data_IF_299906912676
#
_entry.id   IF_299906912676
#
_cell.length_a   1.000
_cell.length_b   1.000
_cell.length_c   1.000
_cell.angle_alpha   90.00
_cell.angle_beta   90.00
_cell.angle_gamma   90.00
#
_symmetry.space_group_name_H-M   'P 1'
#
loop_
_entity.id
_entity.type
_entity.pdbx_description
1 polymer ?
#
# COMPACT_ATOMS: atom_id res chain seq x y z
N UNK A 1 19.06 9.34 16.17
CA UNK A 1 17.80 9.59 15.21
C UNK A 1 17.30 10.61 15.31
N UNK A 2 16.75 11.61 14.87
CA UNK A 2 15.62 12.89 15.16
C UNK A 2 14.46 12.07 14.83
N UNK A 3 13.68 11.21 15.92
CA UNK A 3 12.20 10.70 16.03
C UNK A 3 11.71 11.58 15.10
N UNK A 4 12.07 13.17 15.08
CA UNK A 4 10.59 13.85 14.37
C UNK A 4 10.86 13.31 12.63
N UNK A 5 11.66 12.95 12.02
CA UNK A 5 12.49 12.82 11.13
C UNK A 5 11.88 11.28 10.59
N UNK A 6 11.80 10.14 11.47
CA UNK A 6 11.32 9.22 11.29
C UNK A 6 9.91 8.95 11.26
N UNK A 7 9.25 9.59 12.26
CA UNK A 7 7.73 10.33 12.57
C UNK A 7 7.12 10.60 11.15
N UNK A 8 7.68 11.52 10.48
CA UNK A 8 7.43 12.03 9.18
C UNK A 8 7.45 11.35 7.91
N UNK A 9 8.89 10.42 7.85
CA UNK A 9 8.60 9.12 6.93
C UNK A 9 7.65 8.29 7.28
N UNK A 10 7.46 7.56 8.37
CA UNK A 10 6.49 6.79 8.82
C UNK A 10 5.09 7.62 8.09
N UNK A 11 5.02 8.19 8.74
CA UNK A 11 3.77 9.08 8.09
C UNK A 11 3.60 9.08 6.64
N UNK A 12 4.79 9.20 5.51
CA UNK A 12 4.70 9.53 4.26
C UNK A 12 4.16 7.72 3.94
N UNK A 13 4.34 7.03 5.05
CA UNK A 13 4.65 5.43 4.50
C UNK A 13 2.66 5.21 4.57
N UNK A 14 2.62 5.73 6.06
CA UNK A 14 0.98 5.48 6.19
C UNK A 14 0.13 6.09 4.98
N UNK A 15 0.38 6.96 4.64
CA UNK A 15 -0.10 8.22 3.74
C UNK A 15 -0.07 7.10 2.14
N UNK A 16 1.00 6.36 1.93
CA UNK A 16 1.12 5.44 0.42
C UNK A 16 0.23 4.53 0.52
N UNK A 17 0.04 3.88 1.81
CA UNK A 17 -0.54 2.48 2.34
C UNK A 17 -2.21 3.05 1.96
N UNK A 18 -2.48 3.86 2.73
CA UNK A 18 -4.13 4.19 2.93
C UNK A 18 -4.19 4.53 1.26
N UNK A 19 -3.66 5.42 0.18
CA UNK A 19 -3.84 5.53 -0.88
C UNK A 19 -4.01 4.00 -1.85
N UNK A 20 -3.09 3.04 -1.57
CA UNK A 20 -3.03 2.05 -1.89
C UNK A 20 -4.54 1.20 -1.74
N UNK A 21 -5.15 1.36 -0.07
CA UNK A 21 -5.85 0.96 0.20
C UNK A 21 -7.15 1.46 -0.72
N UNK A 22 -7.49 2.37 -0.73
CA UNK A 22 -8.60 3.04 -1.85
C UNK A 22 -8.48 2.94 -3.41
N UNK A 23 -7.29 2.90 -3.92
CA UNK A 23 -6.79 1.82 -5.34
C UNK A 23 -7.41 1.01 -5.46
N UNK A 24 -6.80 -0.05 -4.35
CA UNK A 24 -7.63 -1.28 -4.76
C UNK A 24 -8.71 -1.76 -4.28
N UNK A 25 -9.69 -0.82 -3.56
CA UNK A 25 -10.89 -0.68 -3.44
C UNK A 25 -11.57 -0.42 -4.84
N UNK A 26 -11.32 1.00 -5.48
CA UNK A 26 -12.11 1.03 -6.95
C UNK A 26 -11.28 -0.03 -8.03
N UNK A 27 -10.03 -0.70 -7.96
CA UNK A 27 -10.02 -1.99 -9.06
C UNK A 27 -10.70 -2.94 -8.50
N UNK A 28 -11.22 -3.37 -7.15
CA UNK A 28 -11.86 -4.52 -7.33
C UNK A 28 -13.26 -4.52 -7.56
N UNK A 29 -13.66 -3.14 -7.10
CA UNK A 29 -15.23 -2.70 -7.78
C UNK A 29 -15.04 -2.73 -9.69
N UNK A 30 -13.92 -3.02 -10.21
CA UNK A 30 -14.21 -2.74 -11.70
C UNK A 30 -14.06 -4.52 -11.92
N UNK A 31 -13.58 -5.29 -10.96
CA UNK A 31 -13.56 -6.61 -11.54
C UNK A 31 -14.50 -7.46 -12.10
N UNK A 32 -14.43 -8.39 -12.93
CA UNK A 32 -15.24 -9.15 -13.86
C UNK A 32 -15.18 -10.50 -12.73
N UNK A 33 -14.31 -10.99 -12.69
CA UNK A 33 -13.79 -12.42 -12.04
C UNK A 33 -14.08 -12.74 -10.75
N UNK A 34 -14.89 -13.19 -10.03
CA UNK A 34 -15.13 -13.31 -8.53
C UNK A 34 -13.95 -14.24 -8.11
N UNK A 35 -12.99 -14.79 -8.74
CA UNK A 35 -12.11 -15.02 -7.91
C UNK A 35 -10.78 -14.29 -7.62
N UNK A 36 -10.41 -13.55 -8.88
CA UNK A 36 -10.26 -11.95 -8.67
C UNK A 36 -10.60 -10.74 -7.35
N UNK A 37 -11.69 -11.20 -7.12
CA UNK A 37 -12.67 -10.63 -6.14
C UNK A 37 -12.12 -11.21 -4.42
N UNK A 38 -12.37 -12.41 -4.75
CA UNK A 38 -11.79 -12.94 -3.73
C UNK A 38 -10.11 -12.32 -3.07
N UNK A 39 -9.36 -12.85 -4.41
CA UNK A 39 -8.02 -12.21 -3.73
C UNK A 39 -7.73 -11.06 -3.52
N UNK A 40 -8.15 -9.95 -4.50
CA UNK A 40 -8.44 -8.81 -3.92
C UNK A 40 -9.05 -8.24 -2.20
N UNK A 41 -9.89 -8.65 -1.80
CA UNK A 41 -10.51 -8.72 -0.49
C UNK A 41 -8.96 -9.10 0.02
N UNK A 42 -8.41 -10.22 0.55
CA UNK A 42 -7.46 -10.73 1.03
C UNK A 42 -6.39 -9.69 1.00
N UNK A 43 -6.12 -9.07 -0.41
CA UNK A 43 -5.13 -8.10 -0.36
C UNK A 43 -5.64 -6.52 0.35
N UNK A 44 -6.36 -6.44 0.46
CA UNK A 44 -6.62 -5.30 0.98
C UNK A 44 -6.98 -5.65 2.66
N UNK A 45 -7.51 -6.92 3.35
CA UNK A 45 -7.28 -7.01 4.63
C UNK A 45 -5.64 -6.68 4.91
N UNK A 46 -4.43 -7.47 4.45
CA UNK A 46 -3.17 -6.94 4.79
C UNK A 46 -3.28 -5.35 4.37
N UNK A 47 -3.12 -4.57 3.54
CA UNK A 47 -2.66 -3.51 3.33
C UNK A 47 -3.79 -2.26 4.83
N UNK A 48 -5.20 -2.85 5.28
CA UNK A 48 -5.42 -2.67 5.89
C UNK A 48 -4.64 -2.76 8.00
N UNK A 49 -4.89 -3.77 7.55
CA UNK A 49 -3.73 -4.17 8.92
C UNK A 49 -2.15 -3.65 8.71
N UNK A 50 -1.50 -3.42 7.72
CA UNK A 50 -0.43 -2.64 8.06
C UNK A 50 -0.47 -1.24 7.79
N UNK A 51 -1.61 -0.69 7.29
CA UNK A 51 -2.13 0.95 7.65
C UNK A 51 -2.32 1.25 9.77
N UNK A 52 -2.60 -0.01 9.90
CA UNK A 52 -2.97 -0.12 11.26
C UNK A 52 -2.18 -0.21 12.39
N UNK A 53 -0.71 -1.32 11.39
CA UNK A 53 0.57 -1.39 12.11
C UNK A 53 1.50 -0.18 12.15
N UNK A 54 1.66 0.65 10.93
CA UNK A 54 1.99 1.89 10.81
C UNK A 54 1.54 2.98 11.62
N UNK A 55 0.20 3.20 12.04
CA UNK A 55 0.04 4.04 12.65
C UNK A 55 0.41 3.65 13.88
N UNK A 56 0.18 2.42 14.90
CA UNK A 56 0.92 2.03 16.05
C UNK A 56 2.16 2.56 15.98
N UNK A 57 2.96 2.06 15.53
CA UNK A 57 4.43 2.58 15.43
C UNK A 57 4.97 3.87 15.07
N UNK A 58 4.44 4.77 14.59
CA UNK A 58 4.36 6.17 14.52
C UNK A 58 3.83 6.85 15.76
N UNK A 59 2.29 6.27 16.57
CA UNK A 59 2.28 6.51 18.23
C UNK A 59 3.78 6.09 19.32
N UNK A 60 4.30 4.89 19.64
CA UNK A 60 5.17 4.66 19.77
C UNK A 60 6.36 5.11 19.53
N UNK A 61 6.60 6.28 18.39
CA UNK A 61 7.66 6.98 18.25
C UNK A 61 7.34 8.28 18.81
N UNK A 62 6.38 8.19 19.77
CA UNK A 62 5.57 9.78 20.21
C UNK A 62 5.34 10.59 19.24
N UNK A 63 4.61 10.23 17.55
CA UNK A 63 4.27 10.93 17.11
C UNK A 63 3.03 10.51 16.74
N UNK A 64 2.37 11.68 16.11
CA UNK A 64 0.64 11.45 15.56
C UNK A 64 0.39 11.42 14.60
N UNK A 65 0.05 9.70 14.51
CA UNK A 65 -0.36 9.23 12.82
C UNK A 65 -1.41 9.73 12.16
N UNK A 66 -0.96 10.39 10.52
CA UNK A 66 -1.52 11.24 9.70
C UNK A 66 -3.17 10.63 9.64
N UNK A 67 -4.19 11.50 10.12
CA UNK A 67 -5.54 10.93 9.60
C UNK A 67 -6.61 12.05 9.21
N UNK A 68 -5.71 13.70 9.37
CA UNK A 68 -6.29 13.98 8.80
C UNK A 68 -6.98 14.41 7.63
N UNK A 69 -8.26 15.61 7.80
CA UNK A 69 -8.80 15.95 6.58
C UNK A 69 -7.92 16.02 5.39
N UNK A 70 -6.93 16.80 5.30
CA UNK A 70 -6.15 16.97 4.14
C UNK A 70 -5.62 15.68 3.61
N UNK A 71 -5.34 14.46 4.30
CA UNK A 71 -5.41 12.70 3.79
C UNK A 71 -6.64 12.00 3.08
N UNK A 72 -8.21 12.07 3.39
CA UNK A 72 -8.66 12.31 2.48
C UNK A 72 -8.84 12.21 1.59
N UNK A 73 -8.83 13.97 1.25
CA UNK A 73 -8.48 14.35 -0.14
C UNK A 73 -7.19 13.94 -0.95
N UNK A 74 -6.03 13.21 -0.41
CA UNK A 74 -4.91 12.87 -1.62
C UNK A 74 -5.84 11.50 -1.32
N UNK A 75 -6.21 10.72 -1.14
CA UNK A 75 -6.70 9.72 -1.28
C UNK A 75 -8.07 9.56 -2.25
N UNK A 76 -9.06 10.91 -2.34
CA UNK A 76 -9.98 10.98 -3.23
C UNK A 76 -8.72 11.46 -4.70
N UNK A 77 -8.11 12.29 -4.55
CA UNK A 77 -7.41 12.82 -5.67
C UNK A 77 -6.83 11.16 -6.36
N UNK A 78 -6.18 10.34 -6.00
CA UNK A 78 -5.43 9.14 -6.28
C UNK A 78 -6.53 8.10 -7.02
N UNK A 79 -7.77 8.40 -6.14
CA UNK A 79 -8.77 7.57 -6.82
C UNK A 79 -9.35 7.91 -7.93
N UNK A 80 -9.77 9.05 -7.99
CA UNK A 80 -10.27 9.96 -9.48
C UNK A 80 -9.46 10.02 -10.11
N UNK A 81 -7.73 9.91 -10.18
CA UNK A 81 -6.96 9.70 -11.01
C UNK A 81 -7.18 8.39 -11.83
N UNK A 82 -6.92 7.08 -11.17
CA UNK A 82 -7.48 6.06 -11.33
C UNK A 82 -8.94 5.84 -12.15
N UNK A 83 -9.71 6.30 -11.48
CA UNK A 83 -11.24 6.06 -12.03
C UNK A 83 -11.24 6.54 -13.46
N UNK A 84 -10.22 8.14 -13.79
CA UNK A 84 -10.15 8.74 -15.44
C UNK A 84 -9.63 7.78 -16.21
N UNK A 85 -8.62 6.68 -15.84
CA UNK A 85 -7.94 5.27 -16.72
C UNK A 85 -9.20 4.61 -17.08
N UNK A 86 -9.18 4.62 -18.42
CA UNK A 86 -10.59 3.99 -19.11
C UNK A 86 -9.69 2.09 -18.68
N UNK A 87 -9.97 1.40 -17.67
CA UNK A 87 -10.07 0.49 -17.02
C UNK A 87 -11.40 -0.54 -17.25
N UNK A 88 -11.37 -1.33 -18.36
CA UNK A 88 -12.02 -1.80 -18.94
C UNK A 88 -12.37 -3.77 -18.67
N UNK A 89 -11.32 -4.24 -18.35
CA UNK A 89 -11.08 -5.44 -18.11
C UNK A 89 -9.82 -6.17 -16.95
N UNK A 90 -10.90 -7.10 -16.37
CA UNK A 90 -9.78 -7.79 -15.67
C UNK A 90 -8.38 -7.53 -15.58
N UNK A 91 -7.80 -7.63 -17.09
CA UNK A 91 -6.24 -7.80 -17.08
C UNK A 91 -5.67 -6.07 -17.00
N UNK A 92 -6.58 -5.25 -17.64
CA UNK A 92 -5.99 -3.77 -16.73
C UNK A 92 -6.11 -3.55 -15.48
N UNK A 93 -7.33 -4.00 -14.68
CA UNK A 93 -7.51 -3.82 -13.29
C UNK A 93 -6.48 -4.53 -12.55
N UNK A 94 -5.50 -5.87 -13.37
CA UNK A 94 -4.53 -6.61 -12.77
C UNK A 94 -3.03 -6.06 -12.96
N UNK A 95 -2.95 -5.29 -14.51
CA UNK A 95 -1.95 -4.18 -14.45
C UNK A 95 -1.49 -2.96 -13.61
N UNK A 96 -2.69 -2.36 -13.64
CA UNK A 96 -2.78 -1.13 -12.85
C UNK A 96 -2.40 -1.72 -10.90
N UNK A 97 -3.14 -2.99 -10.50
CA UNK A 97 -2.79 -3.13 -9.49
C UNK A 97 -1.20 -3.44 -9.43
N UNK A 98 -0.90 -4.08 -10.25
CA UNK A 98 0.95 -4.28 -9.89
C UNK A 98 1.99 -3.49 -10.21
N UNK A 99 1.60 -2.18 -10.94
CA UNK A 99 2.16 -0.94 -10.93
C UNK A 99 2.38 -0.39 -9.77
N UNK A 100 1.04 -0.14 -8.65
CA UNK A 100 1.00 0.42 -7.66
C UNK A 100 1.40 -0.35 -6.58
N UNK A 101 1.46 -1.69 -6.73
CA UNK A 101 2.58 -2.69 -5.61
C UNK A 101 3.75 -2.45 -5.96
N UNK A 102 4.25 -2.38 -6.92
CA UNK A 102 5.49 -1.52 -7.63
C UNK A 102 5.76 -0.49 -6.71
N UNK A 103 5.19 0.41 -6.71
CA UNK A 103 5.53 2.28 -6.15
C UNK A 103 5.67 1.68 -4.83
N UNK A 104 4.36 0.89 -4.61
CA UNK A 104 4.44 0.41 -2.75
C UNK A 104 6.08 -0.35 -2.14
N UNK A 105 6.26 -1.03 -2.86
CA UNK A 105 7.90 -1.75 -2.55
C UNK A 105 8.73 -0.99 -2.51
N UNK A 106 9.07 0.28 -3.66
CA UNK A 106 9.93 1.06 -4.04
C UNK A 106 9.99 1.90 -2.67
N UNK A 107 8.86 2.47 -2.37
CA UNK A 107 8.83 3.35 -1.30
C UNK A 107 9.24 2.92 -0.11
N UNK A 108 8.64 1.34 0.29
CA UNK A 108 9.29 0.98 1.34
C UNK A 108 11.02 0.45 1.38
N UNK A 109 11.69 -0.18 0.30
CA UNK A 109 12.76 0.47 0.06
C UNK A 109 13.44 1.41 0.33
N UNK A 110 12.79 2.72 -0.24
CA UNK A 110 13.52 4.06 -0.03
C UNK A 110 13.45 4.25 1.20
N UNK A 111 12.39 3.74 2.10
CA UNK A 111 12.73 3.94 3.82
C UNK A 111 13.73 3.15 4.21
N UNK A 112 13.85 1.77 4.17
CA UNK A 112 14.87 1.24 4.80
C UNK A 112 15.92 1.52 4.41
N UNK A 113 16.28 1.90 2.97
CA UNK A 113 17.97 2.26 2.43
C UNK A 113 18.02 3.59 3.37
N UNK A 114 17.60 4.52 4.02
CA UNK A 114 17.98 5.67 4.58
C UNK A 114 17.56 5.73 6.17
N UNK A 115 17.37 4.43 6.57
CA UNK A 115 17.35 4.56 8.07
C UNK A 115 18.01 3.38 8.14
N UNK A 116 19.47 3.05 7.91
CA UNK A 116 20.17 1.91 8.90
C UNK A 116 20.27 1.46 10.50
N UNK A 117 19.95 2.28 11.01
CA UNK A 117 19.58 2.04 12.38
C UNK A 117 18.57 2.10 13.15
N UNK A 118 17.34 1.30 12.30
CA UNK A 118 15.80 1.43 13.38
C UNK A 118 16.23 0.33 14.43
N UNK A 119 15.27 0.85 15.24
CA UNK A 119 14.64 -0.23 16.29
C UNK A 119 14.30 -1.53 15.67
N UNK A 120 14.54 -2.57 17.02
CA UNK A 120 14.17 -4.09 16.78
C UNK A 120 12.24 -4.47 15.93
N UNK A 121 11.72 -3.29 16.80
CA UNK A 121 10.26 -3.17 16.30
C UNK A 121 9.98 -2.17 15.12
N UNK A 122 10.49 -1.70 14.60
CA UNK A 122 10.42 -0.93 13.59
C UNK A 122 10.68 -1.82 11.85
N UNK A 123 12.18 -2.62 12.61
CA UNK A 123 12.60 -3.38 11.40
C UNK A 123 11.77 -4.67 11.17
N UNK A 124 11.17 -5.25 12.16
CA UNK A 124 10.45 -6.27 12.29
C UNK A 124 8.91 -5.69 11.37
N UNK A 125 8.46 -4.66 11.91
CA UNK A 125 7.40 -4.28 10.85
C UNK A 125 8.05 -3.89 9.11
N UNK A 126 8.49 -3.27 9.09
CA UNK A 126 9.25 -3.17 7.69
C UNK A 126 9.70 -4.21 7.16
N UNK A 127 9.93 -5.38 7.82
CA UNK A 127 10.20 -6.60 7.11
C UNK A 127 8.78 -7.30 6.92
N UNK A 128 7.63 -7.29 7.69
CA UNK A 128 6.96 -8.24 7.46
C UNK A 128 6.04 -7.31 6.31
N UNK A 129 5.98 -5.94 5.95
CA UNK A 129 5.50 -5.82 4.71
C UNK A 129 6.10 -5.63 3.73
N UNK A 130 7.62 -5.49 3.63
CA UNK A 130 8.27 -5.90 2.48
C UNK A 130 8.20 -7.59 1.91
N UNK A 131 7.76 -8.48 2.94
CA UNK A 131 7.68 -9.61 2.48
C UNK A 131 6.07 -9.62 2.08
N UNK A 132 5.20 -9.23 2.76
CA UNK A 132 4.20 -8.97 2.26
C UNK A 132 3.47 -8.42 1.14
N UNK A 133 4.17 -7.79 0.15
CA UNK A 133 4.04 -6.76 -0.68
C UNK A 133 4.89 -7.63 -1.52
N UNK A 134 5.61 -7.90 -1.65
CA UNK A 134 6.67 -8.95 -2.39
C UNK A 134 5.66 -10.00 -3.17
N UNK A 135 4.95 -11.13 -1.78
CA UNK A 135 3.71 -11.80 -1.99
C UNK A 135 2.64 -11.62 -2.71
N UNK A 136 2.08 -9.98 -2.51
CA UNK A 136 1.25 -9.44 -3.22
C UNK A 136 1.72 -9.41 -4.77
N UNK A 137 2.62 -8.62 -4.91
CA UNK A 137 2.92 -8.78 -5.82
C UNK A 137 3.17 -9.87 -7.24
N UNK A 138 4.05 -10.83 -6.87
CA UNK A 138 3.87 -12.55 -7.33
C UNK A 138 2.53 -12.71 -7.45
N UNK A 139 1.48 -12.75 -6.62
CA UNK A 139 0.32 -13.03 -6.78
C UNK A 139 -0.32 -12.82 -7.83
N UNK A 140 -0.72 -11.16 -8.19
CA UNK A 140 -1.05 -10.19 -8.73
C UNK A 140 -0.24 -10.82 -10.81
N UNK A 141 1.18 -10.59 -10.24
CA UNK A 141 1.86 -10.85 -11.48
C UNK A 141 1.37 -12.55 -12.02
N UNK A 142 1.44 -13.13 -10.71
CA UNK A 142 0.96 -14.72 -11.53
C UNK A 142 -0.54 -14.61 -12.16
N UNK A 143 -1.40 -13.93 -11.46
CA UNK A 143 -2.71 -13.92 -12.44
C UNK A 143 -2.62 -13.01 -13.61
N UNK A 144 -1.97 -11.97 -14.12
CA UNK A 144 -1.46 -11.26 -15.19
C UNK A 144 -0.73 -11.97 -16.06
N UNK A 145 -0.16 -12.91 -16.01
CA UNK A 145 0.51 -13.64 -16.81
C UNK A 145 -0.72 -14.71 -17.38
N UNK A 146 -1.76 -15.41 -16.43
CA UNK A 146 -2.85 -16.14 -17.24
C UNK A 146 -3.84 -15.70 -17.67
N UNK A 147 -3.45 -14.03 -17.66
CA UNK A 147 -4.66 -13.40 -18.88
C UNK A 147 -3.56 -12.98 -20.48
N UNK A 148 -2.62 -13.93 -20.41
CA UNK A 148 -2.02 -13.65 -21.65
C UNK A 148 -2.61 -14.34 -22.86
#
# INVERSE_FOLDING_TARGET
MDNNAIVEELNQLLKGTHMGIGIFEDLEGKLQSERLKTEFHGLLDKLKMHAHSLSALIQTCGGDPVESAGWKGMVTDAVEMLKNLMISNDKQVLEEAVKNMKMAQKALHAFDEKHLVLNDQMKKTMRIMQEDYESMYHMLHKYLIEFQ
#
